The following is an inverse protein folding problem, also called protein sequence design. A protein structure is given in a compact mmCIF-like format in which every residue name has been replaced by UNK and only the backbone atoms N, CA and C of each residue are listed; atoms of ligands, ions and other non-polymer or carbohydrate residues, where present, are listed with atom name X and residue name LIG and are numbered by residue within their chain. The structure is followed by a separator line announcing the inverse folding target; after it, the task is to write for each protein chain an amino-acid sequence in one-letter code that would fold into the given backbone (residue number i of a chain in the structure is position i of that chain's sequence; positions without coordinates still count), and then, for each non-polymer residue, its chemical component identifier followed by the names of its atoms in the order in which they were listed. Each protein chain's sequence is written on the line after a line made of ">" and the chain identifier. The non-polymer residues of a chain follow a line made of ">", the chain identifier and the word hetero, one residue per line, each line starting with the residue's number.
data_IF_655583742612
#
_entry.id   IF_655583742612
#
_cell.length_a   1.000
_cell.length_b   1.000
_cell.length_c   1.000
_cell.angle_alpha   90.00
_cell.angle_beta   90.00
_cell.angle_gamma   90.00
#
_symmetry.space_group_name_H-M   'P 1'
#
loop_
_entity.id
_entity.type
_entity.pdbx_description
1 polymer ?
#
# COMPACT_ATOMS: atom_id res chain seq x y z
N UNK A 1 -20.05 11.53 71.66
CA UNK A 1 -20.50 10.52 70.38
C UNK A 1 -22.04 10.98 69.76
N UNK A 2 -23.08 10.74 70.95
CA UNK A 2 -24.97 10.57 70.50
C UNK A 2 -25.00 11.92 70.15
N UNK A 3 -24.75 12.97 70.16
CA UNK A 3 -25.47 14.30 70.09
C UNK A 3 -24.92 14.26 68.56
N UNK A 4 -23.92 14.32 67.45
CA UNK A 4 -23.73 14.65 66.33
C UNK A 4 -24.61 13.89 65.90
N UNK A 5 -24.92 12.19 65.76
CA UNK A 5 -25.92 11.44 65.49
C UNK A 5 -26.75 11.68 65.53
N UNK A 6 -27.34 12.10 66.43
CA UNK A 6 -28.86 12.39 66.43
C UNK A 6 -29.32 13.66 66.25
N UNK A 7 -28.66 14.99 66.13
CA UNK A 7 -28.93 16.00 65.05
C UNK A 7 -28.88 15.55 63.43
N UNK A 8 -28.04 14.74 63.34
CA UNK A 8 -28.09 14.06 61.86
C UNK A 8 -29.57 12.99 61.76
N UNK A 9 -29.79 12.33 62.91
CA UNK A 9 -31.14 11.63 62.39
C UNK A 9 -32.09 13.11 62.61
N UNK A 10 -32.15 14.22 62.76
CA UNK A 10 -32.89 15.30 63.14
C UNK A 10 -33.12 15.74 61.72
N UNK A 11 -32.40 15.65 61.33
CA UNK A 11 -32.22 16.28 59.88
C UNK A 11 -32.71 15.01 58.25
N UNK A 12 -32.41 13.48 58.62
CA UNK A 12 -33.26 12.99 58.12
C UNK A 12 -34.75 12.56 57.98
N UNK A 13 -35.04 12.88 58.94
CA UNK A 13 -36.30 13.15 59.46
C UNK A 13 -37.06 14.54 58.97
N UNK A 14 -36.25 15.70 59.13
CA UNK A 14 -36.76 17.14 58.21
C UNK A 14 -36.80 16.87 56.85
N UNK A 15 -35.76 15.77 56.11
CA UNK A 15 -35.51 15.61 54.79
C UNK A 15 -36.49 15.11 54.32
N UNK A 16 -37.36 13.65 55.42
CA UNK A 16 -38.24 12.84 54.74
C UNK A 16 -39.86 13.61 54.92
N UNK A 17 -40.01 14.51 56.13
CA UNK A 17 -40.99 15.58 56.28
C UNK A 17 -40.97 16.62 54.99
N UNK A 18 -39.85 16.67 53.89
CA UNK A 18 -40.11 17.55 53.08
C UNK A 18 -39.43 19.03 53.26
N UNK A 19 -39.17 19.43 54.53
CA UNK A 19 -38.94 20.48 55.14
C UNK A 19 -37.00 20.42 54.59
N UNK A 20 -37.30 20.94 53.57
CA UNK A 20 -36.09 20.90 52.76
C UNK A 20 -34.76 21.89 53.55
N UNK A 21 -34.81 22.98 53.78
CA UNK A 21 -34.13 24.10 54.13
C UNK A 21 -33.79 23.88 55.73
N UNK A 22 -34.47 23.59 56.39
CA UNK A 22 -34.81 23.01 57.86
C UNK A 22 -33.31 21.43 57.91
N UNK A 23 -33.83 20.79 57.06
CA UNK A 23 -32.82 19.41 57.09
C UNK A 23 -31.15 19.66 56.43
N UNK A 24 -31.20 21.14 55.57
CA UNK A 24 -29.77 21.37 55.48
C UNK A 24 -29.07 22.01 56.44
N UNK A 25 -29.75 23.50 57.18
CA UNK A 25 -29.20 23.90 58.60
C UNK A 25 -29.19 22.70 59.56
N UNK A 26 -29.75 22.05 59.69
CA UNK A 26 -29.38 20.85 60.67
C UNK A 26 -28.66 19.64 60.17
N UNK A 27 -28.22 19.40 59.30
CA UNK A 27 -27.26 18.95 58.93
C UNK A 27 -25.47 19.42 58.68
N UNK A 28 -25.79 20.91 58.24
CA UNK A 28 -24.82 21.92 58.56
C UNK A 28 -24.71 21.58 60.24
N UNK A 29 -25.69 21.87 60.71
CA UNK A 29 -24.88 21.94 62.65
C UNK A 29 -24.14 20.61 62.75
N UNK A 30 -24.80 19.06 62.70
CA UNK A 30 -23.91 18.05 62.72
C UNK A 30 -22.89 18.34 62.24
N UNK A 31 -22.20 18.83 60.98
CA UNK A 31 -21.18 18.88 60.28
C UNK A 31 -20.04 19.45 61.22
N UNK A 32 -20.79 20.89 61.40
CA UNK A 32 -19.72 21.85 62.83
C UNK A 32 -19.62 20.70 63.68
N UNK A 33 -20.61 20.49 64.59
CA UNK A 33 -20.26 19.70 65.91
C UNK A 33 -19.20 18.62 65.91
N UNK A 34 -20.11 17.72 64.31
CA UNK A 34 -18.35 16.97 64.06
C UNK A 34 -17.26 16.98 63.79
N UNK A 35 -17.04 18.58 63.72
CA UNK A 35 -15.47 18.57 63.36
C UNK A 35 -14.86 19.25 64.42
N UNK A 36 -15.60 20.19 65.56
CA UNK A 36 -15.53 20.49 66.51
C UNK A 36 -15.05 19.61 67.59
N UNK A 37 -15.66 18.19 67.61
CA UNK A 37 -15.07 17.03 68.21
C UNK A 37 -14.06 16.10 67.32
N UNK A 38 -13.41 16.40 66.34
CA UNK A 38 -12.63 15.61 65.64
C UNK A 38 -13.31 14.11 65.22
N UNK A 39 -15.00 14.10 64.96
CA UNK A 39 -15.02 12.44 64.90
C UNK A 39 -15.75 12.57 63.18
N UNK A 40 -14.97 12.48 62.71
CA UNK A 40 -14.91 12.23 60.91
C UNK A 40 -16.17 11.26 60.29
N UNK A 41 -16.68 10.33 61.26
CA UNK A 41 -17.80 9.44 60.97
C UNK A 41 -18.76 9.60 60.69
N UNK A 42 -19.32 10.59 62.01
CA UNK A 42 -20.76 11.70 61.87
C UNK A 42 -20.63 12.37 60.81
N UNK A 43 -19.43 13.10 60.70
CA UNK A 43 -19.50 14.25 59.66
C UNK A 43 -19.70 14.03 58.08
N UNK A 44 -18.92 12.51 57.30
CA UNK A 44 -18.81 11.86 56.68
C UNK A 44 -20.79 11.38 56.42
N UNK A 45 -21.20 10.91 57.68
CA UNK A 45 -22.34 10.14 57.24
C UNK A 45 -23.66 11.54 56.99
N UNK A 46 -23.36 13.01 57.72
CA UNK A 46 -23.91 13.98 57.40
C UNK A 46 -23.55 14.64 56.19
N UNK A 47 -22.45 14.82 55.81
CA UNK A 47 -22.35 15.29 54.32
C UNK A 47 -23.27 14.15 53.12
N UNK A 48 -23.45 12.56 53.00
CA UNK A 48 -23.97 12.05 52.37
C UNK A 48 -25.15 12.74 52.36
N UNK A 49 -26.15 12.78 53.38
CA UNK A 49 -27.30 12.88 53.37
C UNK A 49 -27.71 14.37 53.18
N UNK A 50 -26.74 15.69 53.17
CA UNK A 50 -26.93 16.37 52.62
C UNK A 50 -26.78 17.04 50.90
N UNK A 51 -25.97 15.81 50.68
CA UNK A 51 -25.98 15.34 49.04
C UNK A 51 -27.35 14.86 48.93
N UNK A 52 -27.92 14.29 49.12
CA UNK A 52 -29.31 13.51 48.85
C UNK A 52 -30.24 14.81 48.94
N UNK A 53 -30.37 15.55 50.39
CA UNK A 53 -31.40 16.96 50.72
C UNK A 53 -31.55 17.56 48.81
N UNK A 54 -29.98 17.84 48.75
CA UNK A 54 -29.68 18.45 47.32
C UNK A 54 -30.11 18.00 45.74
N UNK A 55 -29.83 16.74 46.08
CA UNK A 55 -30.36 15.65 44.82
C UNK A 55 -31.93 15.67 44.92
N UNK A 56 -32.37 16.06 45.52
CA UNK A 56 -34.21 16.15 46.20
C UNK A 56 -34.48 17.07 45.38
N UNK A 57 -34.05 18.55 46.08
CA UNK A 57 -34.05 19.70 45.42
C UNK A 57 -33.58 19.97 44.01
N UNK A 58 -33.14 18.98 43.17
CA UNK A 58 -32.50 19.08 41.84
C UNK A 58 -31.02 20.03 41.73
N UNK A 59 -30.39 20.37 42.99
CA UNK A 59 -29.34 20.81 42.86
C UNK A 59 -27.93 19.68 42.51
N UNK A 60 -28.26 19.05 41.27
CA UNK A 60 -27.15 18.15 41.37
C UNK A 60 -25.66 18.26 41.18
N UNK A 61 -25.56 19.63 41.02
CA UNK A 61 -24.02 19.59 40.60
C UNK A 61 -23.40 20.00 42.45
N UNK A 62 -24.30 20.30 43.23
CA UNK A 62 -23.89 20.54 44.83
C UNK A 62 -23.98 18.76 45.39
N UNK A 63 -25.04 18.37 45.09
CA UNK A 63 -25.79 17.06 45.58
C UNK A 63 -23.24 16.27 45.37
N UNK A 64 -23.13 16.21 44.16
CA UNK A 64 -21.89 15.81 44.01
C UNK A 64 -21.02 16.16 44.80
N UNK A 65 -21.07 17.00 44.73
CA UNK A 65 -19.82 17.76 45.99
C UNK A 65 -19.87 17.45 47.08
N UNK A 66 -20.77 17.24 47.20
CA UNK A 66 -21.21 16.80 49.43
C UNK A 66 -21.61 15.28 49.17
N UNK A 67 -21.40 14.31 48.44
CA UNK A 67 -20.71 12.96 47.97
C UNK A 67 -19.71 12.86 47.54
N UNK A 68 -18.74 13.41 46.63
CA UNK A 68 -16.91 13.46 47.04
C UNK A 68 -16.63 13.92 47.83
N UNK A 69 -16.85 14.70 48.58
CA UNK A 69 -16.42 15.28 49.87
C UNK A 69 -16.63 13.82 51.74
N UNK A 70 -17.85 13.51 51.15
CA UNK A 70 -18.28 12.31 51.97
C UNK A 70 -17.52 11.10 51.57
N UNK A 71 -17.14 10.58 50.26
CA UNK A 71 -16.22 9.48 50.07
C UNK A 71 -14.82 9.74 50.85
N UNK A 72 -14.04 11.19 49.97
CA UNK A 72 -12.70 11.55 50.74
C UNK A 72 -12.83 10.83 51.99
N UNK A 73 -13.32 11.84 52.74
CA UNK A 73 -13.38 11.49 54.13
C UNK A 73 -13.68 10.12 54.93
N UNK A 74 -14.41 9.47 54.32
CA UNK A 74 -14.44 7.70 54.31
C UNK A 74 -13.20 7.02 53.99
N UNK A 75 -12.64 6.92 53.23
CA UNK A 75 -11.88 6.88 52.42
C UNK A 75 -10.53 6.87 54.08
N UNK A 76 -10.47 8.29 54.12
CA UNK A 76 -9.47 8.87 55.03
C UNK A 76 -9.45 7.62 56.37
N UNK A 77 -10.44 7.47 56.74
CA UNK A 77 -11.11 6.55 58.00
C UNK A 77 -11.39 5.17 57.85
N UNK A 78 -10.83 4.81 56.49
CA UNK A 78 -11.12 3.46 55.94
C UNK A 78 -11.97 2.64 56.58
N UNK A 79 -13.07 3.79 56.28
CA UNK A 79 -14.70 2.98 56.53
C UNK A 79 -14.71 2.27 55.04
N UNK A 80 -14.91 0.95 54.39
CA UNK A 80 -15.22 0.49 53.60
C UNK A 80 -16.70 0.30 53.34
N UNK A 81 -17.38 -0.02 54.13
CA UNK A 81 -18.89 -0.20 53.79
C UNK A 81 -19.18 1.55 53.63
N UNK A 82 -19.31 2.13 54.54
CA UNK A 82 -19.11 3.63 53.96
C UNK A 82 -18.76 4.26 52.81
N UNK A 83 -17.80 3.99 51.82
CA UNK A 83 -16.68 4.12 50.80
C UNK A 83 -18.02 3.11 49.52
N UNK A 84 -18.08 1.86 49.86
CA UNK A 84 -19.12 1.31 48.77
C UNK A 84 -20.39 1.89 48.81
N UNK A 85 -21.29 2.51 49.53
CA UNK A 85 -22.14 3.53 49.60
C UNK A 85 -22.05 4.60 48.97
N UNK A 86 -21.06 5.16 49.37
CA UNK A 86 -20.80 6.84 48.86
C UNK A 86 -20.45 6.96 47.19
N UNK A 87 -19.73 5.72 46.57
CA UNK A 87 -19.34 5.09 44.89
C UNK A 87 -20.83 4.85 44.84
N UNK A 88 -21.92 4.03 45.13
CA UNK A 88 -23.16 3.57 44.77
C UNK A 88 -23.83 4.84 44.58
N UNK A 89 -23.86 5.97 45.14
CA UNK A 89 -24.55 7.21 45.31
C UNK A 89 -24.33 7.99 44.01
N UNK A 90 -22.96 8.13 44.21
CA UNK A 90 -22.34 9.11 42.72
C UNK A 90 -22.37 7.97 41.42
N UNK A 91 -22.26 6.95 41.12
CA UNK A 91 -22.67 6.47 40.14
C UNK A 91 -23.98 6.09 39.83
N UNK A 92 -24.95 6.36 40.93
CA UNK A 92 -26.24 6.46 40.51
C UNK A 92 -26.52 8.09 39.53
N UNK A 93 -25.76 9.10 40.79
CA UNK A 93 -26.27 10.72 39.79
C UNK A 93 -25.19 10.72 38.91
N UNK A 94 -24.08 10.06 38.69
CA UNK A 94 -23.13 10.50 37.65
C UNK A 94 -23.91 10.06 35.92
N UNK A 95 -24.95 8.73 36.29
CA UNK A 95 -26.10 8.20 35.55
C UNK A 95 -27.06 9.49 35.08
N UNK A 96 -27.46 10.06 35.99
CA UNK A 96 -28.51 10.49 35.89
C UNK A 96 -28.10 12.13 34.95
N UNK A 97 -26.89 12.22 35.21
CA UNK A 97 -26.10 13.62 34.67
C UNK A 97 -25.51 13.27 33.37
N UNK A 98 -25.82 12.03 32.97
CA UNK A 98 -25.15 11.28 31.71
C UNK A 98 -24.10 11.44 31.51
N UNK A 99 -23.41 11.40 32.83
CA UNK A 99 -21.30 11.44 32.57
C UNK A 99 -21.07 10.17 32.54
N UNK A 100 -21.85 8.97 31.74
CA UNK A 100 -21.29 7.72 31.86
C UNK A 100 -20.22 6.84 32.18
N UNK A 101 -18.60 7.87 31.92
CA UNK A 101 -17.66 7.33 32.00
C UNK A 101 -17.34 7.57 33.33
N UNK A 102 -18.15 8.70 34.41
CA UNK A 102 -17.72 8.04 35.98
C UNK A 102 -18.43 7.89 36.55
N UNK A 103 -19.93 6.99 35.67
CA UNK A 103 -20.90 6.47 36.53
C UNK A 103 -20.10 4.80 36.63
N UNK A 104 -19.81 4.67 35.25
CA UNK A 104 -19.13 3.26 35.00
C UNK A 104 -18.05 2.94 35.94
N UNK A 105 -17.28 4.07 36.37
CA UNK A 105 -15.73 4.00 36.88
C UNK A 105 -15.99 3.67 38.51
N UNK A 106 -17.04 4.43 38.89
CA UNK A 106 -17.77 4.69 40.35
C UNK A 106 -18.58 3.32 40.69
N UNK A 107 -19.27 2.96 39.71
CA UNK A 107 -20.03 1.60 40.28
C UNK A 107 -19.39 0.01 40.12
N UNK A 108 -18.44 0.17 39.04
CA UNK A 108 -17.57 -1.06 39.31
C UNK A 108 -16.85 -1.37 40.58
N UNK A 109 -15.86 -0.03 40.84
CA UNK A 109 -14.97 0.21 41.93
C UNK A 109 -16.04 -0.06 43.28
N UNK A 110 -17.36 0.17 43.16
CA UNK A 110 -18.30 0.17 44.27
C UNK A 110 -18.86 -1.61 44.00
N UNK A 111 -18.53 -2.22 42.89
CA UNK A 111 -18.62 -3.77 42.72
C UNK A 111 -17.23 -4.42 43.76
N UNK A 112 -16.28 -4.51 43.07
CA UNK A 112 -15.08 -4.63 43.39
C UNK A 112 -15.01 -4.63 44.99
N UNK A 113 -15.47 -3.56 45.29
CA UNK A 113 -15.36 -3.86 47.12
C UNK A 113 -16.47 -4.19 47.41
N UNK A 114 -17.57 -4.12 46.83
CA UNK A 114 -18.87 -4.96 47.61
C UNK A 114 -18.27 -6.31 47.63
N UNK A 115 -17.61 -7.45 46.74
CA UNK A 115 -17.57 -8.28 46.57
C UNK A 115 -16.40 -8.68 47.32
N UNK A 116 -15.41 -7.84 48.03
CA UNK A 116 -14.59 -8.31 48.49
C UNK A 116 -14.98 -8.01 50.11
N UNK A 117 -16.08 -7.70 49.99
CA UNK A 117 -16.87 -6.79 51.61
C UNK A 117 -17.74 -8.32 51.40
N UNK A 118 -17.85 -9.33 51.04
CA UNK A 118 -19.38 -10.34 50.67
C UNK A 118 -20.91 -9.32 50.86
N UNK A 119 -20.75 -7.94 50.35
CA UNK A 119 -21.54 -7.14 50.68
C UNK A 119 -23.29 -7.49 50.07
N UNK A 120 -23.76 -8.95 50.14
CA UNK A 120 -24.80 -9.12 48.49
C UNK A 120 -25.81 -8.23 48.39
N UNK A 121 -26.73 -7.35 49.35
CA UNK A 121 -27.53 -6.37 49.25
C UNK A 121 -26.85 -5.21 48.29
N UNK A 122 -25.68 -5.12 48.85
CA UNK A 122 -24.88 -3.94 47.99
C UNK A 122 -24.62 -3.95 46.28
N UNK A 123 -24.35 -5.62 46.08
CA UNK A 123 -23.97 -6.15 44.93
C UNK A 123 -25.06 -6.32 44.27
N UNK A 124 -26.16 -6.06 44.81
CA UNK A 124 -28.12 -6.06 44.30
C UNK A 124 -28.31 -4.87 43.44
N UNK A 125 -27.78 -4.12 44.14
CA UNK A 125 -28.08 -2.78 44.10
C UNK A 125 -27.31 -2.16 42.97
N UNK A 126 -25.80 -2.31 43.22
CA UNK A 126 -24.80 -2.47 42.22
C UNK A 126 -25.15 -2.68 40.58
N UNK A 127 -25.66 -4.33 40.63
CA UNK A 127 -26.08 -4.70 39.05
C UNK A 127 -27.45 -4.42 38.63
N UNK A 128 -28.13 -4.02 39.90
CA UNK A 128 -29.40 -2.81 38.68
C UNK A 128 -28.77 -1.93 38.35
N UNK A 129 -28.04 -0.90 39.15
CA UNK A 129 -27.62 0.34 38.31
C UNK A 129 -27.22 0.03 36.96
N UNK A 130 -25.59 -0.84 37.16
CA UNK A 130 -24.89 -1.00 36.20
C UNK A 130 -25.81 -1.57 34.76
N UNK A 131 -26.87 -2.60 34.78
CA UNK A 131 -28.01 -2.84 34.15
C UNK A 131 -28.63 -1.47 33.47
N UNK A 132 -28.85 -0.58 33.89
CA UNK A 132 -29.72 0.77 33.62
C UNK A 132 -28.22 1.80 32.89
N UNK A 133 -27.42 1.57 32.96
CA UNK A 133 -26.67 2.63 32.89
C UNK A 133 -26.14 2.00 31.80
N UNK A 134 -25.70 0.65 31.23
CA UNK A 134 -25.35 0.12 29.60
C UNK A 134 -26.86 0.47 28.79
N UNK A 135 -28.10 0.12 29.35
CA UNK A 135 -29.15 0.56 28.42
C UNK A 135 -29.20 1.51 28.04
N UNK A 136 -28.91 2.91 29.32
CA UNK A 136 -29.26 4.28 28.93
C UNK A 136 -27.64 4.43 28.02
N UNK A 137 -26.50 3.34 27.95
CA UNK A 137 -25.23 3.45 26.92
C UNK A 137 -25.21 2.92 26.03
N UNK A 138 -26.77 2.94 25.16
CA UNK A 138 -26.83 1.28 23.66
C UNK A 138 -26.39 0.57 23.90
N UNK A 139 -25.82 -0.18 25.05
CA UNK A 139 -25.17 -1.36 24.94
C UNK A 139 -25.75 -2.97 25.22
N UNK A 140 -26.56 -3.35 24.94
CA UNK A 140 -27.39 -4.08 25.15
C UNK A 140 -26.92 -5.57 25.59
N UNK A 141 -25.89 -5.92 25.30
CA UNK A 141 -24.86 -6.50 25.77
C UNK A 141 -24.30 -6.54 27.16
N UNK A 142 -23.77 -5.95 27.70
CA UNK A 142 -23.40 -5.75 28.69
C UNK A 142 -24.71 -5.35 29.81
N UNK A 143 -25.71 -4.90 29.18
CA UNK A 143 -26.88 -4.24 30.12
C UNK A 143 -27.63 -5.94 30.87
N UNK A 144 -27.64 -6.91 29.62
CA UNK A 144 -28.45 -7.56 29.91
C UNK A 144 -27.32 -8.75 31.05
N UNK A 145 -25.86 -9.01 30.79
CA UNK A 145 -24.90 -9.19 31.83
C UNK A 145 -24.79 -9.35 33.19
N UNK A 146 -25.55 -7.57 33.34
CA UNK A 146 -25.59 -7.26 34.68
C UNK A 146 -27.25 -7.37 35.10
N UNK A 147 -28.11 -7.63 34.37
CA UNK A 147 -29.12 -7.84 34.67
C UNK A 147 -29.32 -9.69 35.06
N UNK A 148 -28.82 -10.21 34.42
CA UNK A 148 -28.30 -11.74 34.70
C UNK A 148 -27.19 -12.07 36.25
N UNK A 149 -26.58 -11.13 36.65
CA UNK A 149 -26.19 -11.15 37.87
C UNK A 149 -26.97 -10.58 39.26
N UNK A 150 -27.68 -9.58 38.89
CA UNK A 150 -29.08 -8.90 39.56
C UNK A 150 -29.60 -10.13 40.03
N UNK A 151 -30.08 -10.98 38.80
CA UNK A 151 -31.08 -11.93 39.53
C UNK A 151 -30.57 -13.06 40.04
N UNK A 152 -29.33 -13.45 39.81
CA UNK A 152 -28.68 -14.71 40.63
C UNK A 152 -28.06 -13.98 41.79
N UNK A 153 -27.85 -12.89 41.96
CA UNK A 153 -27.87 -12.72 43.94
C UNK A 153 -29.04 -12.41 44.25
N UNK A 154 -29.91 -12.17 43.50
CA UNK A 154 -31.74 -11.84 44.32
C UNK A 154 -32.19 -13.52 44.19
N UNK A 155 -32.08 -14.71 43.27
CA UNK A 155 -31.88 -15.95 43.77
C UNK A 155 -31.52 -16.20 44.88
N UNK A 156 -30.20 -16.21 45.22
CA UNK A 156 -29.48 -16.55 46.24
C UNK A 156 -30.01 -16.05 47.58
N UNK A 157 -30.67 -14.73 47.79
CA UNK A 157 -31.10 -13.91 48.35
C UNK A 157 -32.43 -14.27 49.05
N UNK A 158 -33.26 -14.75 47.89
CA UNK A 158 -34.91 -14.72 48.00
C UNK A 158 -34.85 -16.41 47.93
N UNK A 159 -34.45 -17.56 47.07
CA UNK A 159 -34.60 -18.73 47.67
C UNK A 159 -35.50 -18.87 46.31
N UNK A 160 -36.41 -17.90 45.54
CA UNK A 160 -37.43 -18.12 44.77
C UNK A 160 -36.88 -18.62 43.27
N UNK A 161 -37.44 -19.62 41.95
CA UNK A 161 -36.45 -19.94 41.11
C UNK A 161 -36.91 -19.09 40.06
N UNK A 162 -36.26 -18.32 39.47
CA UNK A 162 -36.61 -17.70 37.71
C UNK A 162 -35.40 -18.58 36.31
N UNK A 163 -34.94 -19.19 37.09
CA UNK A 163 -33.70 -19.65 35.93
C UNK A 163 -34.11 -20.11 34.57
N UNK A 164 -35.46 -20.93 34.84
CA UNK A 164 -35.64 -21.46 33.58
C UNK A 164 -35.94 -20.27 31.93
N UNK A 165 -36.65 -19.31 32.60
CA UNK A 165 -37.44 -18.21 31.99
C UNK A 165 -35.64 -17.85 31.48
N UNK A 166 -35.21 -17.29 32.27
CA UNK A 166 -33.54 -16.44 31.95
C UNK A 166 -32.76 -17.30 30.86
N UNK A 167 -32.95 -18.68 30.93
CA UNK A 167 -32.09 -19.38 30.22
C UNK A 167 -32.85 -19.61 29.00
N UNK A 168 -33.94 -19.39 28.69
CA UNK A 168 -34.70 -19.49 26.94
C UNK A 168 -34.77 -18.21 26.69
N UNK A 169 -34.90 -17.02 27.44
CA UNK A 169 -34.62 -15.53 26.74
C UNK A 169 -32.81 -15.62 26.52
N UNK A 170 -31.87 -15.85 27.24
CA UNK A 170 -30.32 -16.19 26.98
C UNK A 170 -30.39 -16.94 25.46
N UNK A 171 -30.63 -17.99 25.31
CA UNK A 171 -30.86 -18.68 24.02
C UNK A 171 -31.26 -17.86 23.20
N UNK A 172 -32.52 -17.67 23.39
CA UNK A 172 -32.98 -16.55 22.30
C UNK A 172 -32.01 -15.35 21.78
N UNK A 173 -31.23 -14.96 22.76
CA UNK A 173 -30.62 -13.50 22.92
C UNK A 173 -29.13 -13.75 21.78
N UNK A 174 -28.54 -14.86 22.36
CA UNK A 174 -27.44 -15.12 21.76
C UNK A 174 -27.56 -15.74 20.40
N UNK A 175 -28.82 -16.63 20.24
CA UNK A 175 -29.10 -17.02 18.39
C UNK A 175 -28.90 -15.13 17.92
N UNK A 176 -29.88 -14.57 18.13
CA UNK A 176 -29.95 -13.41 17.65
C UNK A 176 -28.16 -12.59 17.37
N UNK A 177 -27.56 -12.73 18.35
CA UNK A 177 -26.19 -12.10 18.39
C UNK A 177 -25.61 -12.98 17.60
N UNK A 178 -25.58 -14.17 17.28
CA UNK A 178 -24.83 -15.06 16.32
C UNK A 178 -25.40 -14.52 14.68
N UNK A 179 -26.67 -14.49 14.53
CA UNK A 179 -27.60 -14.13 13.53
C UNK A 179 -26.78 -12.82 13.01
N UNK A 180 -26.54 -12.15 13.85
CA UNK A 180 -25.88 -10.74 13.37
C UNK A 180 -24.72 -10.88 12.90
N UNK A 181 -24.06 -11.66 13.71
CA UNK A 181 -22.68 -11.49 13.34
C UNK A 181 -22.26 -12.29 12.23
N UNK A 182 -22.51 -13.23 11.63
CA UNK A 182 -23.03 -13.99 10.95
C UNK A 182 -23.37 -13.46 9.12
N UNK A 183 -24.63 -12.64 9.59
CA UNK A 183 -25.22 -11.52 8.59
C UNK A 183 -23.96 -10.50 8.31
N UNK A 184 -23.32 -9.80 8.89
CA UNK A 184 -22.16 -9.10 9.13
C UNK A 184 -21.07 -9.34 7.96
N UNK A 185 -20.47 -10.99 8.41
CA UNK A 185 -19.58 -11.56 7.97
C UNK A 185 -20.09 -11.79 6.49
N UNK A 186 -21.15 -12.41 6.11
CA UNK A 186 -22.01 -12.39 4.88
C UNK A 186 -21.59 -10.74 4.02
N UNK A 187 -21.86 -10.15 4.63
CA UNK A 187 -22.11 -9.05 3.47
C UNK A 187 -20.69 -8.43 3.17
N UNK A 188 -19.67 -8.56 4.39
CA UNK A 188 -18.48 -8.25 3.93
C UNK A 188 -17.72 -9.33 2.71
N UNK A 189 -18.24 -10.63 2.91
CA UNK A 189 -17.99 -11.70 1.46
C UNK A 189 -18.43 -11.12 0.34
N UNK A 190 -19.77 -10.80 0.25
CA UNK A 190 -19.75 -10.18 -1.14
C UNK A 190 -19.31 -8.96 -1.19
N UNK A 191 -19.03 -8.13 -0.68
CA UNK A 191 -18.72 -6.79 -0.91
C UNK A 191 -17.19 -7.26 -1.12
N UNK A 192 -16.65 -7.90 -0.84
CA UNK A 192 -14.97 -8.80 -1.17
C UNK A 192 -15.35 -9.15 -2.39
N UNK A 193 -16.26 -9.75 -2.70
CA UNK A 193 -15.92 -10.82 -3.72
C UNK A 193 -16.47 -9.51 -5.05
N UNK A 194 -17.42 -8.46 -4.70
CA UNK A 194 -17.71 -7.94 -5.53
C UNK A 194 -16.33 -6.43 -6.42
N UNK A 195 -15.83 -6.55 -5.08
CA UNK A 195 -14.43 -5.46 -5.66
C UNK A 195 -13.17 -6.51 -6.14
N UNK A 196 -12.86 -7.79 -5.63
CA UNK A 196 -12.34 -8.92 -6.79
C UNK A 196 -12.88 -8.85 -8.16
N UNK A 197 -14.21 -9.06 -8.15
CA UNK A 197 -14.68 -9.09 -9.57
C UNK A 197 -14.61 -7.90 -10.79
N UNK A 198 -14.75 -6.65 -9.90
CA UNK A 198 -14.25 -5.56 -10.34
C UNK A 198 -12.71 -5.13 -10.51
N UNK A 199 -11.57 -5.59 -9.61
CA UNK A 199 -10.30 -5.31 -10.60
C UNK A 199 -9.71 -6.32 -11.22
N UNK A 200 -10.94 -7.75 -11.44
CA UNK A 200 -10.64 -8.59 -12.47
C UNK A 200 -10.75 -8.04 -13.88
N UNK A 201 -12.31 -7.52 -13.67
CA UNK A 201 -12.82 -6.75 -15.06
C UNK A 201 -11.64 -5.80 -15.69
N UNK A 202 -11.01 -5.07 -14.37
CA UNK A 202 -10.49 -3.75 -14.97
C UNK A 202 -9.30 -4.50 -15.27
N UNK A 203 -8.47 -5.26 -14.89
CA UNK A 203 -7.46 -6.02 -15.32
C UNK A 203 -7.36 -6.57 -17.08
N UNK A 204 -8.40 -7.43 -17.18
CA UNK A 204 -9.09 -8.09 -18.16
C UNK A 204 -8.64 -6.89 -18.92
N UNK A 205 -9.53 -5.84 -18.70
CA UNK A 205 -9.99 -4.35 -19.98
C UNK A 205 -8.38 -3.89 -20.21
N UNK A 206 -7.69 -3.98 -18.98
CA UNK A 206 -6.06 -3.33 -19.43
C UNK A 206 -5.22 -4.02 -20.26
N UNK A 207 -5.40 -5.41 -20.36
CA UNK A 207 -4.74 -6.44 -20.91
C UNK A 207 -5.35 -6.68 -21.99
N UNK A 208 -6.49 -6.40 -22.50
CA UNK A 208 -7.16 -6.73 -23.99
C UNK A 208 -6.56 -5.34 -24.78
N UNK A 209 -6.66 -3.65 -24.02
CA UNK A 209 -5.85 -2.78 -24.43
C UNK A 209 -4.22 -2.57 -24.94
N UNK A 210 -3.45 -3.49 -23.52
CA UNK A 210 -2.00 -3.59 -24.06
C UNK A 210 -2.08 -4.84 -25.54
N UNK A 211 -2.94 -5.44 -25.46
CA UNK A 211 -2.75 -6.65 -26.59
C UNK A 211 -2.94 -6.50 -27.71
N UNK A 212 -4.22 -4.86 -27.34
CA UNK A 212 -4.61 -4.33 -29.00
C UNK A 212 -3.42 -3.13 -29.42
N UNK A 213 -2.53 -2.90 -28.32
CA UNK A 213 -0.97 -1.97 -28.78
C UNK A 213 -0.18 -2.91 -28.91
N UNK A 214 -0.14 -4.02 -28.91
CA UNK A 214 1.14 -5.66 -29.29
C UNK A 214 0.81 -5.54 -30.79
N UNK A 215 -0.66 -5.57 -31.14
CA UNK A 215 -0.73 -5.97 -32.61
C UNK A 215 -0.61 -4.79 -33.83
N UNK A 216 -0.57 -3.58 -32.86
CA UNK A 216 -0.38 -1.99 -33.70
C UNK A 216 1.30 -2.35 -33.28
N UNK A 217 2.27 -2.30 -32.93
CA UNK A 217 3.55 -2.70 -32.69
C UNK A 217 3.71 -3.47 -33.38
N UNK A 218 3.71 -4.53 -33.37
CA UNK A 218 4.06 -6.36 -34.20
C UNK A 218 3.89 -5.60 -36.17
N UNK A 219 2.76 -4.50 -36.12
CA UNK A 219 2.15 -4.49 -37.70
C UNK A 219 3.17 -3.44 -38.42
N UNK A 220 4.16 -2.86 -37.29
CA UNK A 220 5.00 -1.77 -37.37
C UNK A 220 6.36 -2.02 -37.57
N UNK A 221 6.93 -3.10 -36.71
CA UNK A 221 8.30 -3.76 -37.02
C UNK A 221 8.22 -4.37 -38.53
N UNK A 222 9.09 -4.53 -39.04
CA UNK A 222 9.58 -5.13 -40.18
C UNK A 222 9.52 -6.50 -40.25
N UNK A 223 9.39 -7.62 -40.96
CA UNK A 223 9.32 -8.88 -41.39
C UNK A 223 10.38 -8.75 -41.42
N UNK A 224 10.45 -10.66 -40.71
CA UNK A 224 11.73 -11.40 -40.90
C UNK A 224 12.07 -11.51 -42.17
N UNK A 225 10.98 -11.54 -43.12
CA UNK A 225 11.36 -11.85 -44.02
C UNK A 225 11.90 -10.43 -45.50
N UNK A 226 11.84 -9.43 -44.86
CA UNK A 226 12.76 -8.59 -45.07
C UNK A 226 13.93 -8.55 -45.06
N UNK A 227 14.57 -8.94 -43.65
CA UNK A 227 15.88 -8.81 -43.75
C UNK A 227 16.37 -10.12 -44.25
N UNK A 228 15.47 -11.67 -44.76
CA UNK A 228 16.57 -12.35 -45.22
C UNK A 228 16.28 -12.17 -46.63
N UNK A 229 15.59 -11.41 -47.54
CA UNK A 229 15.41 -11.39 -48.86
C UNK A 229 17.01 -10.57 -49.54
N UNK A 230 17.58 -9.59 -48.20
CA UNK A 230 19.11 -8.85 -48.32
C UNK A 230 20.18 -9.71 -47.69
N UNK A 231 19.84 -10.83 -46.75
CA UNK A 231 20.56 -11.26 -46.50
C UNK A 231 20.44 -12.74 -45.79
N UNK A 232 21.16 -13.60 -46.62
CA UNK A 232 20.56 -15.24 -46.19
C UNK A 232 21.20 -15.66 -44.96
N UNK A 233 22.07 -14.21 -44.19
CA UNK A 233 22.79 -14.60 -42.70
C UNK A 233 22.63 -13.23 -41.98
N UNK A 234 21.53 -13.68 -41.16
CA UNK A 234 21.09 -12.50 -40.14
C UNK A 234 20.26 -13.19 -39.44
N UNK A 235 19.96 -12.58 -38.07
CA UNK A 235 19.03 -13.29 -36.77
C UNK A 235 18.60 -12.02 -36.36
N UNK A 236 17.50 -11.78 -35.47
CA UNK A 236 17.45 -11.14 -34.73
C UNK A 236 16.30 -11.46 -33.52
N UNK A 237 16.81 -11.44 -32.57
CA UNK A 237 16.45 -11.87 -30.94
C UNK A 237 15.70 -10.77 -30.40
N UNK A 238 14.14 -10.67 -30.43
CA UNK A 238 14.07 -10.14 -29.59
C UNK A 238 12.83 -10.10 -29.02
N UNK A 239 12.96 -9.88 -27.29
CA UNK A 239 12.09 -10.19 -26.09
C UNK A 239 11.93 -8.59 -25.50
N UNK A 240 10.44 -8.39 -25.55
CA UNK A 240 9.85 -7.30 -24.65
C UNK A 240 9.81 -8.25 -23.41
N UNK A 241 9.91 -7.56 -22.41
CA UNK A 241 10.13 -7.54 -20.87
C UNK A 241 8.49 -8.02 -20.56
N UNK A 242 7.86 -6.71 -21.10
CA UNK A 242 6.22 -6.82 -21.01
C UNK A 242 5.04 -6.98 -22.64
N UNK A 243 4.23 -6.88 -22.15
CA UNK A 243 2.85 -7.12 -23.72
C UNK A 243 3.67 -6.22 -24.73
N UNK A 244 4.09 -5.45 -24.90
CA UNK A 244 4.79 -4.09 -25.65
C UNK A 244 6.00 -3.84 -25.04
N UNK A 245 7.21 -3.00 -26.21
CA UNK A 245 8.54 -2.82 -25.89
C UNK A 245 9.07 -1.24 -25.90
N UNK A 246 9.75 -0.82 -25.46
CA UNK A 246 10.83 0.06 -25.85
C UNK A 246 11.32 0.15 -26.98
N UNK A 247 12.15 -1.18 -26.72
CA UNK A 247 13.03 -1.80 -27.91
C UNK A 247 12.14 -1.92 -29.29
N UNK A 248 13.09 -1.48 -30.37
CA UNK A 248 12.60 -2.10 -31.79
C UNK A 248 13.73 -1.81 -32.69
N UNK A 249 13.52 -2.67 -33.66
CA UNK A 249 14.48 -3.10 -34.70
C UNK A 249 13.70 -2.35 -36.21
N UNK A 250 15.10 -1.59 -36.65
CA UNK A 250 14.14 -1.58 -38.04
C UNK A 250 15.14 -1.52 -39.14
N UNK A 251 14.75 -2.06 -40.30
CA UNK A 251 15.48 -2.87 -41.70
C UNK A 251 15.03 -1.72 -42.98
N UNK A 252 15.20 -1.32 -43.59
CA UNK A 252 14.68 -1.26 -44.95
C UNK A 252 16.09 -1.21 -46.27
N UNK A 253 16.06 -1.19 -47.17
CA UNK A 253 16.66 -1.16 -48.21
C UNK A 253 15.98 0.00 -49.38
N UNK A 254 17.02 0.91 -49.43
CA UNK A 254 17.09 2.10 -49.93
C UNK A 254 17.71 1.91 -51.44
N UNK A 255 17.22 1.88 -52.51
CA UNK A 255 18.23 1.79 -53.92
C UNK A 255 19.07 0.58 -53.72
N UNK A 256 20.19 1.15 -53.57
CA UNK A 256 21.28 0.58 -53.55
C UNK A 256 22.16 0.43 -52.11
N UNK A 257 21.28 0.49 -50.81
CA UNK A 257 21.90 0.23 -49.67
C UNK A 257 20.94 -0.56 -48.65
N UNK A 258 21.49 -1.13 -47.88
CA UNK A 258 20.76 -1.96 -46.77
C UNK A 258 20.65 -0.81 -45.17
N UNK A 259 20.19 -0.30 -44.76
CA UNK A 259 20.34 0.57 -43.41
C UNK A 259 19.01 -0.30 -42.75
N UNK A 260 20.05 -0.76 -41.33
CA UNK A 260 19.70 -1.69 -39.82
C UNK A 260 19.83 -0.79 -38.93
N UNK A 261 18.70 -0.70 -37.86
CA UNK A 261 19.25 -0.45 -36.51
C UNK A 261 18.38 -0.94 -35.84
N UNK A 262 18.95 -1.13 -34.56
CA UNK A 262 18.41 -1.43 -32.82
C UNK A 262 18.32 -0.26 -31.95
N UNK A 263 17.22 0.06 -31.69
CA UNK A 263 16.58 0.80 -31.00
C UNK A 263 16.35 0.56 -29.82
N UNK A 264 16.84 1.69 -28.78
CA UNK A 264 16.12 1.42 -27.49
C UNK A 264 15.95 2.46 -27.03
N UNK A 265 14.42 2.59 -27.01
CA UNK A 265 13.98 3.78 -26.25
C UNK A 265 13.84 3.90 -24.85
N UNK A 266 13.37 5.41 -24.20
CA UNK A 266 13.26 5.43 -22.83
C UNK A 266 12.36 4.73 -22.43
N UNK A 267 12.39 3.96 -21.33
CA UNK A 267 11.24 3.22 -20.39
C UNK A 267 10.39 2.34 -21.10
N UNK A 268 10.59 1.60 -20.34
CA UNK A 268 9.61 -0.18 -21.34
C UNK A 268 8.16 -0.11 -21.29
N UNK A 269 7.55 -0.50 -21.46
CA UNK A 269 5.38 -1.40 -21.48
C UNK A 269 5.21 -0.20 -22.29
N UNK A 270 4.13 0.63 -22.08
CA UNK A 270 3.46 1.39 -22.71
C UNK A 270 3.84 2.43 -23.04
N UNK A 271 4.82 3.25 -22.19
CA UNK A 271 5.12 4.40 -22.39
C UNK A 271 6.56 4.59 -23.77
N UNK A 272 7.35 3.24 -23.61
CA UNK A 272 8.50 3.04 -24.42
C UNK A 272 7.98 2.17 -26.33
N UNK A 273 6.41 1.93 -25.78
CA UNK A 273 6.07 1.84 -27.18
C UNK A 273 5.30 2.67 -27.85
N UNK A 274 4.85 3.88 -26.81
CA UNK A 274 4.40 4.93 -27.77
C UNK A 274 5.69 5.26 -28.26
N UNK A 275 7.31 5.42 -27.49
CA UNK A 275 7.84 6.41 -28.08
C UNK A 275 8.61 5.17 -29.28
N UNK A 276 8.31 3.75 -29.67
CA UNK A 276 8.93 3.38 -30.70
C UNK A 276 8.48 3.60 -32.13
N UNK A 277 6.99 3.41 -31.46
CA UNK A 277 6.14 4.30 -32.60
C UNK A 277 6.44 5.49 -33.48
N UNK A 278 6.82 6.45 -32.68
CA UNK A 278 7.07 8.28 -32.60
C UNK A 278 8.34 7.90 -33.83
N UNK A 279 9.28 6.98 -32.90
CA UNK A 279 11.00 6.84 -33.78
C UNK A 279 10.25 5.87 -35.15
N UNK A 280 10.04 5.66 -35.35
CA UNK A 280 9.65 4.37 -36.38
C UNK A 280 8.82 5.29 -37.49
N UNK A 281 8.03 6.00 -37.45
CA UNK A 281 7.60 6.69 -38.23
C UNK A 281 8.75 8.02 -38.61
N UNK A 282 9.15 8.94 -38.10
CA UNK A 282 10.43 9.47 -37.90
C UNK A 282 12.06 8.90 -39.13
N UNK A 283 11.93 8.06 -38.50
CA UNK A 283 12.84 6.89 -39.50
C UNK A 283 12.19 6.36 -40.79
N UNK A 284 10.83 6.26 -41.03
CA UNK A 284 10.65 6.33 -42.23
C UNK A 284 10.87 7.46 -43.29
N UNK A 285 10.64 8.79 -42.57
CA UNK A 285 10.14 10.17 -43.20
C UNK A 285 11.84 10.34 -43.62
N UNK A 286 12.60 10.38 -42.57
CA UNK A 286 13.80 10.42 -42.95
C UNK A 286 14.77 9.40 -43.88
N UNK A 287 14.63 8.47 -43.81
CA UNK A 287 15.21 7.61 -44.75
C UNK A 287 14.42 7.15 -46.16
N UNK A 288 13.14 7.43 -46.03
CA UNK A 288 12.45 7.29 -47.07
C UNK A 288 11.52 8.28 -47.87
N UNK A 289 11.47 9.07 -47.15
CA UNK A 289 10.57 10.67 -48.11
C UNK A 289 11.94 11.54 -48.12
N UNK A 290 12.93 11.49 -47.24
CA UNK A 290 14.02 12.30 -47.67
C UNK A 290 15.20 11.96 -48.04
N UNK A 291 15.82 10.74 -48.23
CA UNK A 291 16.45 9.85 -48.78
C UNK A 291 18.14 10.23 -48.04
N UNK A 292 17.70 10.30 -46.87
CA UNK A 292 18.71 10.59 -45.70
C UNK A 292 19.37 8.78 -45.83
N UNK A 293 20.52 8.90 -46.51
CA UNK A 293 20.88 7.23 -45.95
C UNK A 293 22.07 7.17 -45.00
N UNK A 294 22.68 8.63 -44.87
CA UNK A 294 24.24 8.73 -44.05
C UNK A 294 23.85 8.08 -42.74
N UNK A 295 24.53 7.60 -41.97
CA UNK A 295 23.99 7.16 -40.48
C UNK A 295 24.10 8.45 -39.39
N UNK A 296 25.10 9.01 -39.29
CA UNK A 296 25.41 10.12 -38.52
C UNK A 296 24.21 11.56 -38.85
N UNK A 297 23.82 11.75 -40.13
CA UNK A 297 23.08 12.37 -40.84
C UNK A 297 21.53 11.70 -40.23
N UNK A 298 21.44 10.56 -40.54
CA UNK A 298 19.98 10.25 -39.22
C UNK A 298 19.96 10.34 -38.07
N UNK A 299 20.92 10.39 -37.30
CA UNK A 299 20.65 10.01 -36.10
C UNK A 299 20.70 11.23 -35.70
N UNK A 300 21.08 12.72 -36.57
CA UNK A 300 21.01 14.34 -36.20
C UNK A 300 19.51 14.79 -36.78
N UNK A 301 19.22 14.15 -38.23
CA UNK A 301 17.65 14.38 -37.86
C UNK A 301 16.79 13.92 -36.97
N UNK A 302 16.91 12.62 -36.69
CA UNK A 302 15.93 11.63 -35.35
C UNK A 302 15.94 12.66 -34.33
N UNK A 303 17.02 13.27 -33.75
CA UNK A 303 17.58 14.11 -32.66
C UNK A 303 16.69 15.14 -32.50
N UNK A 304 16.54 16.22 -33.42
CA UNK A 304 15.87 16.95 -33.93
C UNK A 304 14.45 17.08 -34.46
N UNK A 305 14.39 15.65 -35.08
CA UNK A 305 12.69 15.10 -35.14
C UNK A 305 11.81 15.26 -33.74
N UNK A 306 13.07 14.16 -32.60
CA UNK A 306 12.50 13.77 -31.58
C UNK A 306 12.03 14.71 -30.61
N UNK A 307 13.36 15.90 -30.45
CA UNK A 307 13.12 17.05 -29.56
C UNK A 307 11.60 17.59 -30.36
N UNK A 308 11.73 18.51 -31.69
CA UNK A 308 10.93 18.91 -31.77
C UNK A 308 9.13 18.47 -31.61
N UNK A 309 8.80 17.07 -32.23
CA UNK A 309 7.80 16.13 -32.04
C UNK A 309 7.27 16.37 -30.25
N UNK A 310 8.47 15.82 -29.62
CA UNK A 310 7.91 16.05 -28.43
C UNK A 310 8.17 17.39 -27.40
N UNK A 311 8.41 18.59 -28.05
CA UNK A 311 8.23 19.94 -27.22
C UNK A 311 9.33 19.84 -26.19
N UNK A 312 10.20 19.42 -26.41
CA UNK A 312 11.51 19.13 -25.12
C UNK A 312 12.03 20.70 -24.93
N UNK A 313 12.08 21.85 -25.78
CA UNK A 313 12.63 23.04 -24.95
C UNK A 313 11.54 23.58 -24.62
N UNK A 314 10.21 23.32 -24.43
CA UNK A 314 8.75 23.59 -24.09
C UNK A 314 7.96 23.03 -23.00
N UNK A 315 8.64 22.05 -22.44
CA UNK A 315 8.26 20.70 -21.70
C UNK A 315 9.47 20.30 -20.78
N UNK A 316 8.75 19.31 -19.76
CA UNK A 316 9.86 18.73 -18.84
C UNK A 316 10.24 17.77 -19.16
N UNK A 317 9.56 16.98 -20.76
CA UNK A 317 10.03 15.78 -21.22
C UNK A 317 11.29 15.65 -21.72
N UNK A 318 11.76 14.45 -21.51
CA UNK A 318 13.15 14.16 -21.36
C UNK A 318 13.38 12.79 -22.08
N UNK A 319 12.22 11.95 -22.66
CA UNK A 319 12.06 10.91 -23.17
C UNK A 319 13.30 11.44 -24.70
N UNK A 320 13.55 9.76 -25.45
CA UNK A 320 15.26 9.69 -26.08
C UNK A 320 15.15 8.01 -26.86
N UNK A 321 15.50 7.92 -27.06
CA UNK A 321 16.28 6.64 -27.53
C UNK A 321 18.01 6.57 -27.55
N UNK A 322 18.51 5.27 -27.58
CA UNK A 322 19.63 5.13 -27.54
C UNK A 322 19.65 4.39 -28.75
N UNK A 323 20.83 4.01 -29.79
CA UNK A 323 20.57 3.49 -31.02
C UNK A 323 21.81 3.09 -31.67
N UNK A 324 21.96 2.32 -32.14
CA UNK A 324 22.98 1.23 -32.99
C UNK A 324 22.17 1.66 -34.41
N UNK A 325 23.17 2.33 -35.33
CA UNK A 325 22.52 2.33 -36.93
C UNK A 325 23.69 1.80 -37.71
N UNK A 326 23.31 1.00 -38.64
CA UNK A 326 24.48 0.07 -39.38
C UNK A 326 24.24 0.68 -41.04
N UNK A 327 24.47 1.18 -41.59
CA UNK A 327 24.50 0.93 -43.56
C UNK A 327 25.55 0.18 -44.07
N UNK A 328 25.31 -0.57 -45.01
CA UNK A 328 25.80 -1.42 -46.07
C UNK A 328 25.16 -1.39 -47.62
N UNK A 329 26.38 -0.55 -48.16
CA UNK A 329 26.12 -0.45 -49.51
C UNK A 329 25.97 -2.05 -50.42
N UNK A 330 25.06 -2.16 -51.27
CA UNK A 330 25.33 -3.33 -52.04
C UNK A 330 26.18 -4.03 -52.76
N UNK A 331 27.03 -3.14 -52.76
CA UNK A 331 28.50 -3.42 -53.53
C UNK A 331 29.12 -4.32 -52.12
N UNK A 332 28.79 -4.42 -50.99
CA UNK A 332 29.85 -4.17 -49.80
C UNK A 332 30.90 -3.36 -49.67
N UNK A 333 31.50 -2.83 -50.70
CA UNK A 333 32.12 -1.64 -50.96
C UNK A 333 32.39 -0.42 -49.44
N UNK A 334 31.65 -0.42 -48.56
CA UNK A 334 31.35 0.54 -47.95
C UNK A 334 30.10 0.46 -46.90
N UNK A 335 30.72 -0.01 -45.60
CA UNK A 335 30.18 -0.71 -44.14
C UNK A 335 30.12 0.82 -43.35
N UNK A 336 28.90 1.68 -42.95
CA UNK A 336 28.87 2.81 -42.37
C UNK A 336 28.28 2.42 -40.93
N UNK A 337 28.63 3.23 -39.89
CA UNK A 337 28.18 3.00 -38.47
C UNK A 337 27.97 4.24 -37.77
N UNK A 338 26.81 4.71 -37.28
CA UNK A 338 26.76 5.64 -35.88
C UNK A 338 25.81 5.07 -35.26
N UNK A 339 26.31 5.51 -33.70
CA UNK A 339 25.42 5.21 -32.39
C UNK A 339 25.40 6.34 -32.11
N UNK A 340 24.08 6.19 -31.03
CA UNK A 340 23.82 6.90 -30.12
C UNK A 340 23.99 6.39 -28.40
N UNK A 341 24.88 6.25 -28.18
CA UNK A 341 25.49 5.15 -26.75
C UNK A 341 25.67 3.90 -27.14
N UNK A 342 24.90 3.58 -27.64
CA UNK A 342 24.56 1.72 -28.50
C UNK A 342 25.69 1.61 -29.05
N UNK A 343 26.91 0.82 -28.91
CA UNK A 343 28.24 0.39 -29.91
C UNK A 343 27.54 -0.51 -31.11
N UNK A 344 28.65 -0.51 -32.03
CA UNK A 344 28.66 -1.91 -33.08
C UNK A 344 29.65 -2.58 -32.45
N UNK A 345 29.45 -3.94 -32.13
CA UNK A 345 30.53 -4.61 -31.70
C UNK A 345 30.75 -5.92 -33.63
N UNK A 346 31.72 -6.05 -33.70
CA UNK A 346 31.99 -6.82 -34.74
C UNK A 346 33.04 -7.85 -34.33
N UNK A 347 33.12 -9.53 -34.69
CA UNK A 347 33.43 -10.40 -34.63
C UNK A 347 34.41 -10.76 -35.78
N UNK A 348 35.76 -11.07 -35.72
CA UNK A 348 36.98 -11.67 -37.02
C UNK A 348 37.56 -12.01 -36.49
N UNK A 349 38.29 -12.90 -37.25
CA UNK A 349 39.32 -13.50 -36.20
C UNK A 349 39.91 -14.13 -35.03
N UNK A 350 38.58 -14.22 -34.48
CA UNK A 350 39.00 -14.23 -32.84
C UNK A 350 38.72 -13.54 -31.77
N UNK A 351 38.53 -12.41 -32.96
CA UNK A 351 39.11 -11.06 -32.04
C UNK A 351 37.83 -10.29 -32.07
N UNK A 352 37.21 -9.81 -31.05
CA UNK A 352 35.82 -8.99 -31.14
C UNK A 352 36.56 -7.31 -31.13
N UNK A 353 36.31 -6.43 -32.25
CA UNK A 353 36.07 -5.06 -32.05
C UNK A 353 34.99 -4.14 -31.33
N UNK A 354 34.93 -3.52 -31.17
CA UNK A 354 33.68 -2.40 -30.75
C UNK A 354 34.15 -1.23 -31.02
N UNK A 355 33.45 -0.70 -32.04
CA UNK A 355 33.00 0.89 -32.66
C UNK A 355 31.89 1.36 -31.36
N UNK A 356 32.47 2.42 -30.61
CA UNK A 356 31.23 3.20 -29.30
C UNK A 356 30.73 4.04 -30.29
N UNK A 357 29.72 4.35 -30.03
CA UNK A 357 28.99 5.22 -30.39
C UNK A 357 29.11 6.46 -29.60
N UNK A 358 28.55 7.82 -29.90
CA UNK A 358 28.75 9.23 -29.45
C UNK A 358 27.97 9.02 -27.74
N UNK A 359 28.34 9.70 -26.87
CA UNK A 359 28.05 9.18 -25.35
C UNK A 359 26.36 10.28 -25.21
N UNK A 360 26.12 10.61 -26.09
CA UNK A 360 24.80 11.56 -26.05
C UNK A 360 23.91 10.56 -26.77
N UNK A 361 22.72 10.66 -26.12
CA UNK A 361 21.21 10.03 -26.48
C UNK A 361 20.84 11.09 -27.88
N UNK A 362 19.73 10.35 -28.25
CA UNK A 362 18.62 10.72 -29.17
C UNK A 362 17.66 11.32 -28.52
N UNK A 363 16.80 12.67 -28.81
CA UNK A 363 16.39 13.49 -27.72
C UNK A 363 16.78 13.56 -26.37
N UNK A 364 15.90 14.01 -25.47
CA UNK A 364 16.25 14.39 -24.33
C UNK A 364 16.76 16.03 -23.90
N UNK A 365 17.45 15.73 -22.72
CA UNK A 365 18.58 17.56 -22.57
C UNK A 365 19.36 17.30 -23.63
N UNK A 366 19.18 18.96 -23.44
CA UNK A 366 20.60 19.02 -24.74
C UNK A 366 21.17 20.23 -23.72
N UNK A 367 22.74 20.44 -23.97
CA UNK A 367 23.49 21.26 -23.21
C UNK A 367 24.43 21.71 -23.85
N UNK A 368 25.08 21.41 -24.68
CA UNK A 368 25.55 21.33 -26.04
C UNK A 368 24.94 22.24 -26.84
N UNK A 369 25.49 23.71 -27.57
CA UNK A 369 24.97 24.11 -28.82
C UNK A 369 24.26 23.49 -29.95
N UNK A 370 24.95 22.47 -30.24
CA UNK A 370 24.48 21.07 -31.24
C UNK A 370 25.09 19.87 -31.91
N UNK A 371 24.17 19.04 -31.29
CA UNK A 371 24.06 17.52 -31.09
C UNK A 371 24.97 17.32 -32.71
N UNK A 372 26.00 16.39 -32.24
CA UNK A 372 26.24 15.60 -33.94
C UNK A 372 26.89 14.35 -33.51
N UNK A 373 26.48 13.23 -34.33
CA UNK A 373 26.78 12.03 -33.90
C UNK A 373 28.19 11.71 -35.74
N UNK A 374 29.04 11.44 -35.02
CA UNK A 374 30.04 10.37 -35.56
C UNK A 374 29.83 9.07 -36.60
N UNK A 375 30.33 9.79 -37.80
CA UNK A 375 30.08 8.72 -38.39
C UNK A 375 31.27 7.63 -39.22
N UNK A 376 31.39 6.25 -38.50
CA UNK A 376 32.79 5.31 -38.45
C UNK A 376 32.21 4.64 -39.85
N UNK A 377 33.37 4.51 -40.92
CA UNK A 377 33.43 3.92 -41.78
C UNK A 377 34.47 2.78 -41.59
N UNK A 378 33.62 1.15 -41.93
CA UNK A 378 34.56 0.58 -41.77
C UNK A 378 35.30 -0.21 -42.95
N UNK A 379 36.66 -0.04 -42.94
CA UNK A 379 36.89 -0.60 -44.36
C UNK A 379 36.76 -2.02 -44.48
N UNK A 380 36.62 -2.29 -46.30
CA UNK A 380 35.93 -3.67 -45.87
C UNK A 380 36.63 -4.89 -46.93
N UNK A 381 38.41 -4.66 -46.60
CA UNK A 381 39.43 -5.24 -46.99
C UNK A 381 39.31 -5.38 -45.23
N UNK A 382 39.08 -5.47 -44.14
CA UNK A 382 38.84 -5.46 -42.52
C UNK A 382 37.61 -6.87 -42.55
N UNK A 383 36.67 -7.17 -43.59
CA UNK A 383 35.32 -7.62 -43.61
C UNK A 383 35.61 -8.93 -44.35
N UNK A 384 35.96 -9.80 -43.56
CA UNK A 384 35.69 -11.14 -44.50
C UNK A 384 34.23 -11.94 -43.83
N UNK A 385 34.36 -12.39 -44.59
CA UNK A 385 32.86 -13.62 -44.98
C UNK A 385 32.65 -14.32 -43.80
N UNK A 386 33.83 -14.33 -42.72
CA UNK A 386 32.99 -14.83 -41.81
C UNK A 386 33.00 -13.83 -40.38
N UNK A 387 32.93 -12.80 -40.81
CA UNK A 387 32.96 -11.26 -40.04
C UNK A 387 31.58 -10.99 -39.73
N UNK A 388 31.51 -11.27 -38.14
CA UNK A 388 29.61 -11.40 -37.57
C UNK A 388 29.81 -9.93 -36.92
N UNK A 389 28.63 -9.05 -37.34
CA UNK A 389 28.32 -7.99 -36.79
C UNK A 389 27.05 -8.29 -36.09
N UNK A 390 27.04 -7.13 -34.81
CA UNK A 390 26.21 -7.51 -33.81
C UNK A 390 25.77 -5.64 -33.25
N UNK A 391 24.30 -5.59 -33.28
CA UNK A 391 23.96 -4.60 -32.49
C UNK A 391 22.83 -4.86 -31.71
N UNK A 392 22.82 -4.46 -30.25
CA UNK A 392 21.84 -4.67 -29.55
C UNK A 392 21.42 -3.42 -28.15
N UNK A 393 20.68 -3.82 -27.81
CA UNK A 393 19.92 -2.55 -26.37
C UNK A 393 20.79 -3.20 -25.39
N UNK A 394 20.06 -2.88 -24.09
CA UNK A 394 21.36 -3.41 -22.90
C UNK A 394 20.83 -4.27 -22.47
N UNK A 395 20.02 -4.43 -22.71
CA UNK A 395 18.31 -5.56 -21.67
C UNK A 395 19.72 -6.68 -21.41
N UNK A 396 19.97 -7.25 -22.69
CA UNK A 396 20.91 -8.52 -22.50
C UNK A 396 21.80 -8.53 -21.45
N UNK A 397 23.05 -7.46 -21.34
CA UNK A 397 23.80 -7.42 -20.77
C UNK A 397 23.46 -7.08 -19.39
N UNK A 398 22.49 -6.01 -18.77
CA UNK A 398 22.22 -5.87 -17.74
C UNK A 398 21.54 -6.66 -16.72
N UNK A 399 21.18 -7.78 -17.44
CA UNK A 399 20.08 -8.95 -16.87
C UNK A 399 20.76 -9.51 -15.80
N UNK A 400 20.12 -9.37 -14.48
CA UNK A 400 20.80 -10.14 -13.36
C UNK A 400 20.38 -11.96 -13.75
N UNK A 401 21.52 -12.57 -12.84
CA UNK A 401 21.13 -14.38 -12.84
C UNK A 401 22.49 -14.64 -12.45
N UNK A 402 22.69 -15.85 -12.65
CA UNK A 402 23.58 -16.87 -12.46
C UNK A 402 23.61 -17.10 -10.71
N UNK A 403 24.16 -18.00 -10.30
CA UNK A 403 24.27 -18.79 -9.09
C UNK A 403 24.92 -17.52 -8.25
N UNK A 404 25.77 -16.37 -8.77
CA UNK A 404 25.87 -15.43 -7.41
C UNK A 404 24.99 -14.08 -7.95
N UNK A 405 24.18 -13.93 -8.55
CA UNK A 405 22.88 -12.77 -8.61
C UNK A 405 23.90 -12.05 -9.04
N UNK A 406 24.28 -11.62 -10.13
CA UNK A 406 25.14 -10.89 -10.57
C UNK A 406 24.91 -10.63 -12.20
N UNK A 407 24.90 -9.40 -12.74
CA UNK A 407 24.37 -8.72 -13.99
C UNK A 407 24.99 -9.71 -15.05
N UNK A 408 24.98 -10.11 -15.87
CA UNK A 408 25.67 -11.10 -16.98
C UNK A 408 26.65 -10.03 -17.50
N UNK A 409 26.59 -9.04 -17.58
CA UNK A 409 27.97 -8.19 -18.04
C UNK A 409 28.23 -8.30 -19.20
N UNK A 410 28.94 -6.61 -19.45
CA UNK A 410 29.88 -6.89 -21.15
C UNK A 410 30.92 -8.03 -21.30
N UNK A 411 31.52 -8.43 -20.59
CA UNK A 411 32.83 -9.36 -20.81
C UNK A 411 32.42 -10.88 -20.89
N UNK A 412 31.11 -11.21 -19.74
CA UNK A 412 30.55 -12.18 -20.52
C UNK A 412 29.96 -12.64 -21.75
N UNK A 413 29.25 -11.51 -22.10
CA UNK A 413 28.98 -11.51 -23.58
C UNK A 413 30.05 -11.49 -24.20
N UNK A 414 31.14 -10.44 -24.78
CA UNK A 414 31.32 -10.72 -25.38
C UNK A 414 32.79 -12.15 -25.55
N UNK A 415 32.89 -12.74 -24.35
CA UNK A 415 33.33 -14.29 -24.44
C UNK A 415 32.33 -14.85 -24.80
N UNK A 416 31.02 -14.48 -25.02
CA UNK A 416 30.13 -15.57 -25.87
C UNK A 416 30.29 -15.41 -27.03
N UNK A 417 30.06 -14.72 -27.57
CA UNK A 417 30.03 -13.88 -29.06
C UNK A 417 31.73 -14.37 -29.97
N UNK A 418 32.56 -14.46 -29.43
CA UNK A 418 33.86 -14.80 -29.41
C UNK A 418 33.80 -16.10 -30.13
N UNK A 419 33.52 -16.92 -29.24
CA UNK A 419 33.52 -18.49 -29.47
C UNK A 419 32.34 -19.20 -30.50
N UNK A 420 31.05 -18.31 -30.72
CA UNK A 420 30.13 -18.59 -30.87
C UNK A 420 29.92 -17.94 -32.78
N UNK A 421 30.75 -16.76 -32.98
CA UNK A 421 30.77 -16.40 -34.44
C UNK A 421 30.88 -16.86 -35.62
N UNK A 422 31.42 -18.30 -35.68
CA UNK A 422 31.54 -19.08 -36.95
C UNK A 422 30.35 -20.10 -37.13
N UNK A 423 29.50 -20.24 -35.78
CA UNK A 423 28.53 -21.17 -36.10
C UNK A 423 27.57 -20.58 -37.07
N UNK A 424 26.81 -21.14 -37.76
CA UNK A 424 25.22 -20.49 -38.54
C UNK A 424 24.67 -19.43 -37.39
N UNK A 425 23.93 -18.02 -38.22
CA UNK A 425 23.42 -17.41 -37.66
C UNK A 425 22.24 -18.13 -36.70
N UNK A 426 21.69 -18.72 -37.02
CA UNK A 426 20.28 -19.73 -36.59
C UNK A 426 20.74 -20.22 -34.88
N UNK A 427 21.77 -21.17 -35.53
CA UNK A 427 22.36 -21.19 -34.01
C UNK A 427 23.31 -20.36 -32.98
N UNK A 428 23.80 -19.52 -33.60
CA UNK A 428 23.63 -18.53 -32.48
C UNK A 428 23.46 -17.68 -31.79
N UNK A 429 21.92 -17.49 -32.47
CA UNK A 429 20.32 -17.00 -31.96
C UNK A 429 20.35 -18.08 -30.59
N UNK A 430 20.45 -19.29 -31.19
CA UNK A 430 19.64 -20.36 -29.90
C UNK A 430 20.48 -20.36 -29.28
N UNK A 431 21.58 -20.41 -29.03
CA UNK A 431 23.05 -20.11 -27.85
C UNK A 431 22.90 -19.00 -27.41
N UNK A 432 22.79 -17.84 -27.56
CA UNK A 432 22.23 -16.48 -26.94
C UNK A 432 21.12 -17.22 -26.23
N UNK A 433 19.79 -17.56 -26.53
CA UNK A 433 18.97 -17.79 -26.06
C UNK A 433 19.14 -18.70 -24.90
N UNK A 434 19.48 -19.85 -25.32
CA UNK A 434 19.97 -20.97 -23.98
C UNK A 434 20.85 -20.71 -22.81
N UNK A 435 21.62 -19.57 -23.11
CA UNK A 435 22.21 -18.98 -22.32
C UNK A 435 21.71 -18.06 -21.45
N UNK A 436 20.85 -17.40 -22.14
CA UNK A 436 20.05 -16.42 -21.40
C UNK A 436 19.04 -16.66 -20.28
N UNK A 437 18.22 -17.58 -20.74
CA UNK A 437 17.24 -18.51 -19.82
C UNK A 437 18.03 -19.17 -18.84
N UNK A 438 19.03 -19.95 -19.24
CA UNK A 438 19.97 -20.61 -18.23
C UNK A 438 20.22 -20.06 -16.86
N UNK A 439 20.40 -18.12 -17.50
CA UNK A 439 21.16 -17.67 -16.07
C UNK A 439 20.04 -16.81 -15.81
N UNK A 440 19.14 -16.39 -15.90
CA UNK A 440 18.01 -16.42 -15.10
C UNK A 440 17.22 -17.31 -14.26
N UNK A 441 17.45 -18.45 -14.69
CA UNK A 441 16.83 -19.29 -14.18
C UNK A 441 17.32 -20.08 -12.76
N UNK A 442 18.77 -20.25 -13.51
CA UNK A 442 19.91 -20.56 -12.10
C UNK A 442 19.51 -18.96 -10.64
N UNK A 443 19.22 -18.08 -10.93
CA UNK A 443 18.94 -17.52 -9.68
C UNK A 443 17.57 -16.79 -9.61
N UNK A 444 16.68 -17.95 -10.39
CA UNK A 444 15.27 -17.41 -9.98
C UNK A 444 14.64 -16.25 -10.05
N UNK A 445 15.67 -15.51 -11.31
CA UNK A 445 15.24 -14.06 -11.45
C UNK A 445 13.90 -13.92 -12.51
N UNK A 446 13.40 -12.74 -12.99
CA UNK A 446 13.04 -12.50 -14.10
C UNK A 446 13.58 -11.91 -15.03
N UNK A 447 13.23 -11.74 -16.30
CA UNK A 447 13.68 -10.37 -17.19
C UNK A 447 13.77 -8.65 -16.39
N UNK A 448 14.48 -7.86 -16.46
CA UNK A 448 14.16 -6.83 -16.16
C UNK A 448 14.33 -5.59 -17.08
N UNK A 449 14.41 -5.56 -18.14
CA UNK A 449 14.22 -5.12 -19.39
C UNK A 449 13.79 -5.27 -20.48
N UNK A 450 13.81 -4.80 -21.58
CA UNK A 450 13.73 -5.30 -23.09
C UNK A 450 14.52 -5.62 -23.34
N UNK A 451 14.33 -6.48 -24.81
CA UNK A 451 16.00 -7.37 -25.59
C UNK A 451 15.54 -7.21 -26.59
N UNK A 452 16.82 -6.49 -27.59
CA UNK A 452 16.94 -6.62 -28.38
C UNK A 452 18.45 -7.31 -29.13
N UNK A 453 18.62 -8.01 -30.01
CA UNK A 453 20.12 -8.45 -30.67
C UNK A 453 19.73 -8.93 -31.60
N UNK A 454 20.56 -8.38 -32.48
CA UNK A 454 20.67 -8.50 -34.34
C UNK A 454 21.86 -8.76 -34.31
N UNK A 455 22.46 -9.83 -35.13
CA UNK A 455 23.23 -10.16 -35.55
C UNK A 455 23.43 -10.53 -37.10
N UNK A 456 24.00 -10.60 -38.12
CA UNK A 456 24.19 -9.84 -39.52
C UNK A 456 25.51 -10.38 -39.80
N UNK A 457 25.73 -10.83 -40.52
CA UNK A 457 27.01 -11.37 -41.61
C UNK A 457 27.16 -10.60 -43.25
N UNK A 458 28.05 -10.48 -43.47
CA UNK A 458 27.91 -9.87 -45.06
C UNK A 458 28.92 -10.89 -45.64
N UNK A 459 28.29 -11.24 -47.16
CA UNK A 459 28.10 -12.63 -47.91
C UNK A 459 29.53 -11.94 -49.00
#
# INVERSE_FOLDING_TARGET
>A
MGHATTVSGLGVIYHALGKLDLAIDTHHQAIEMAKKHHISSPEARALQELGAVYETMGDLDKARQYYADSLALRQAINNRQGVIASLIVLGALDSRLKAYGQARESLHKALELAEQAQAKLKMLRICQLLARLYKACQDPWKALQYFEQYIALKEEISGEQNATQIKNIKTLFDLEKAQKEAEIERLQHVELKQAYERIESQNNNILDSLLYAKRIQEALLPSLQELTNYTEQAFIFFKPKDIVSGDFYWVHHTGNQLVLAAVDCTGHGVPGAFMSLVANDLLNDIILTQHLCRPDLILNALHLGIRKLLKQEETQNRDGMDMALLAIDETHQKVQFAGARNPLWYVSDGQLTEIKGDRMSIGGEQREQERKFTNHVIPTAQIKDTTSFYLFSDGFQDQFGGLAGKKFGKTQLRDLLVKIYRQPLDEQRQILLENFEKWIVEAQEKQIDDMLFIGLRLK
#
